data_IF_514878382097
#
_entry.id   IF_514878382097
#
_cell.length_a   1.000
_cell.length_b   1.000
_cell.length_c   1.000
_cell.angle_alpha   90.00
_cell.angle_beta   90.00
_cell.angle_gamma   90.00
#
_symmetry.space_group_name_H-M   'P 1'
#
loop_
_entity.id
_entity.type
_entity.pdbx_description
1 polymer ?
#
# COMPACT_ATOMS: atom_id res chain seq x y z
N UNK A 1 17.64 26.83 -22.57
CA UNK A 1 17.73 26.10 -21.53
C UNK A 1 16.42 25.11 -20.51
N UNK A 2 15.35 25.82 -20.79
CA UNK A 2 14.12 25.54 -19.89
C UNK A 2 13.80 24.54 -20.44
N UNK A 3 13.64 24.01 -22.25
CA UNK A 3 13.51 23.23 -22.89
C UNK A 3 13.96 21.31 -22.23
N UNK A 4 14.97 21.60 -21.95
CA UNK A 4 15.84 20.52 -21.35
C UNK A 4 15.42 20.10 -19.93
N UNK A 5 15.21 20.73 -19.16
CA UNK A 5 14.22 20.58 -17.53
C UNK A 5 13.26 19.94 -17.87
N UNK A 6 11.97 20.57 -18.91
CA UNK A 6 10.84 19.80 -19.57
C UNK A 6 10.62 18.80 -19.77
N UNK A 7 11.61 18.12 -21.01
CA UNK A 7 11.84 17.13 -21.12
C UNK A 7 12.17 16.13 -20.33
N UNK A 8 13.27 16.45 -19.42
CA UNK A 8 13.61 15.46 -18.15
C UNK A 8 12.87 14.90 -17.31
N UNK A 9 11.77 15.96 -16.92
CA UNK A 9 10.44 16.31 -16.38
C UNK A 9 9.17 15.09 -16.75
N UNK A 10 9.65 15.31 -17.42
CA UNK A 10 8.29 14.60 -18.61
C UNK A 10 8.60 13.10 -19.11
N UNK A 11 9.99 12.67 -19.16
CA UNK A 11 10.52 11.68 -19.27
C UNK A 11 10.69 10.92 -17.90
N UNK A 12 11.07 11.69 -16.67
CA UNK A 12 10.64 11.24 -15.34
C UNK A 12 9.35 10.48 -15.08
N UNK A 13 8.11 11.33 -15.47
CA UNK A 13 6.83 11.34 -15.17
C UNK A 13 6.89 9.53 -16.08
N UNK A 14 6.94 9.93 -16.96
CA UNK A 14 6.45 8.82 -18.13
C UNK A 14 7.28 7.28 -17.29
N UNK A 15 8.47 7.41 -17.17
CA UNK A 15 9.47 6.58 -16.51
C UNK A 15 8.44 5.98 -15.17
N UNK A 16 7.93 6.52 -14.03
CA UNK A 16 7.29 6.26 -13.26
C UNK A 16 6.06 5.65 -13.39
N UNK A 17 5.30 6.58 -14.54
CA UNK A 17 3.83 5.43 -14.78
C UNK A 17 4.22 4.33 -15.71
N UNK A 18 5.03 4.16 -16.35
CA UNK A 18 5.34 2.75 -16.99
C UNK A 18 5.59 2.23 -15.47
N UNK A 19 6.42 2.23 -14.36
CA UNK A 19 7.05 1.13 -13.98
C UNK A 19 5.73 0.86 -13.38
N UNK A 20 5.24 2.09 -12.75
CA UNK A 20 3.90 1.64 -11.72
C UNK A 20 3.00 0.65 -12.91
N UNK A 21 2.50 0.87 -14.89
CA UNK A 21 1.78 -0.14 -15.24
C UNK A 21 2.46 -1.46 -15.17
N UNK A 22 4.01 -1.41 -15.30
CA UNK A 22 4.62 -3.15 -15.45
C UNK A 22 4.36 -3.50 -14.15
N UNK A 23 4.67 -2.94 -12.70
CA UNK A 23 4.15 -3.92 -11.26
C UNK A 23 2.52 -4.05 -11.14
N UNK A 24 1.56 -3.60 -11.81
CA UNK A 24 0.23 -3.75 -11.76
C UNK A 24 0.33 -5.07 -12.65
N UNK A 25 0.94 -4.86 -14.33
CA UNK A 25 0.65 -6.38 -15.17
C UNK A 25 1.50 -7.38 -14.58
N UNK A 26 2.17 -7.32 -13.70
CA UNK A 26 2.95 -8.53 -12.96
C UNK A 26 2.35 -8.72 -11.52
N UNK A 27 1.03 -7.71 -10.75
CA UNK A 27 0.72 -8.67 -9.88
C UNK A 27 -0.75 -9.21 -10.66
N UNK A 28 -1.10 -8.79 -11.90
CA UNK A 28 -2.12 -9.30 -12.33
C UNK A 28 -2.23 -10.72 -12.88
N UNK A 29 -1.05 -11.05 -13.34
CA UNK A 29 0.10 -12.16 -13.79
C UNK A 29 -0.40 -13.62 -13.25
N UNK A 30 -0.41 -13.28 -11.44
CA UNK A 30 -0.19 -14.36 -10.52
C UNK A 30 -1.87 -14.38 -10.18
N UNK A 31 -2.36 -15.05 -10.56
CA UNK A 31 -3.47 -16.08 -10.50
C UNK A 31 -3.08 -16.86 -9.55
N UNK A 32 -3.98 -17.39 -8.34
CA UNK A 32 -3.49 -18.64 -7.66
C UNK A 32 -3.97 -19.85 -8.38
N UNK A 33 -3.07 -20.87 -8.39
CA UNK A 33 -3.27 -22.23 -8.82
C UNK A 33 -4.53 -22.90 -8.31
N UNK A 34 -5.41 -23.17 -9.16
CA UNK A 34 -6.89 -23.83 -8.78
C UNK A 34 -7.20 -24.98 -7.95
N UNK A 35 -7.35 -25.00 -6.50
CA UNK A 35 -7.54 -25.69 -5.65
C UNK A 35 -8.62 -26.99 -6.25
N UNK A 36 -8.38 -28.20 -5.56
CA UNK A 36 -9.24 -29.34 -6.12
C UNK A 36 -10.25 -29.63 -5.90
N UNK A 37 -11.09 -29.41 -6.73
CA UNK A 37 -12.65 -29.65 -6.82
C UNK A 37 -12.98 -30.73 -6.05
N UNK A 38 -14.02 -30.18 -5.01
CA UNK A 38 -14.92 -31.16 -4.21
C UNK A 38 -15.61 -31.72 -5.21
N UNK A 39 -16.41 -32.57 -5.57
CA UNK A 39 -17.52 -33.36 -6.35
C UNK A 39 -18.73 -32.98 -4.52
N UNK A 40 -19.94 -32.62 -5.03
CA UNK A 40 -21.03 -32.95 -4.87
C UNK A 40 -22.22 -31.99 -5.12
N UNK A 41 -23.35 -32.75 -5.58
CA UNK A 41 -24.57 -32.27 -5.05
C UNK A 41 -25.19 -30.67 -5.75
N UNK A 42 -25.93 -30.96 -7.11
CA UNK A 42 -27.19 -30.66 -7.93
C UNK A 42 -27.66 -29.42 -6.67
N UNK A 43 -27.75 -27.98 -7.30
CA UNK A 43 -28.96 -27.02 -6.83
C UNK A 43 -29.22 -26.82 -8.50
N UNK A 44 -30.46 -27.05 -8.69
CA UNK A 44 -31.47 -26.44 -9.96
C UNK A 44 -30.96 -25.11 -10.71
N UNK A 45 -30.63 -25.24 -12.05
CA UNK A 45 -30.62 -24.34 -13.03
C UNK A 45 -31.18 -23.47 -13.49
N UNK A 46 -31.45 -22.30 -12.78
CA UNK A 46 -32.61 -20.84 -13.52
C UNK A 46 -31.77 -20.96 -14.32
N UNK A 47 -32.38 -20.98 -15.49
CA UNK A 47 -32.45 -19.91 -16.94
C UNK A 47 -32.62 -18.94 -16.78
N UNK A 48 -31.38 -18.03 -16.83
CA UNK A 48 -31.65 -16.07 -16.55
C UNK A 48 -32.31 -16.30 -17.75
N UNK A 49 -33.21 -15.63 -18.45
CA UNK A 49 -33.92 -14.83 -19.44
C UNK A 49 -32.91 -14.02 -20.48
N UNK A 50 -32.45 -14.24 -21.08
CA UNK A 50 -31.88 -12.93 -22.29
C UNK A 50 -32.58 -12.35 -22.44
N UNK A 51 -32.34 -11.28 -21.92
CA UNK A 51 -32.71 -9.64 -22.04
C UNK A 51 -31.68 -9.12 -23.51
N UNK A 52 -32.68 -9.28 -24.71
CA UNK A 52 -31.99 -8.62 -25.98
C UNK A 52 -32.11 -6.90 -25.78
N UNK A 53 -31.04 -6.76 -25.00
CA UNK A 53 -30.83 -5.57 -25.29
C UNK A 53 -30.40 -5.12 -26.57
N UNK A 54 -31.21 -3.90 -27.18
CA UNK A 54 -30.44 -3.56 -28.44
C UNK A 54 -29.29 -2.83 -27.97
N UNK A 55 -28.48 -3.86 -29.08
CA UNK A 55 -26.82 -3.61 -29.49
C UNK A 55 -26.77 -1.66 -29.69
N UNK A 56 -26.61 -1.04 -28.65
CA UNK A 56 -25.95 -0.05 -28.66
C UNK A 56 -25.17 0.52 -29.88
N UNK A 57 -25.32 0.70 -31.02
CA UNK A 57 -24.59 1.32 -32.01
C UNK A 57 -23.02 1.81 -31.56
N UNK A 58 -22.18 0.89 -31.79
CA UNK A 58 -20.55 1.50 -31.33
C UNK A 58 -20.62 3.29 -31.96
N UNK A 59 -19.93 4.20 -30.83
CA UNK A 59 -19.88 5.34 -31.31
C UNK A 59 -18.76 5.16 -32.80
N UNK A 60 -19.11 5.86 -33.35
CA UNK A 60 -18.20 6.02 -34.75
C UNK A 60 -16.88 6.33 -33.95
N UNK A 61 -15.87 5.96 -34.26
CA UNK A 61 -14.59 6.21 -33.77
C UNK A 61 -14.32 7.82 -34.06
N UNK A 62 -14.94 9.11 -32.93
CA UNK A 62 -13.84 10.01 -32.89
C UNK A 62 -12.64 9.57 -32.33
N UNK A 63 -11.61 9.80 -32.66
CA UNK A 63 -10.12 10.11 -32.85
C UNK A 63 -10.19 10.29 -30.75
N UNK A 64 -9.18 9.82 -30.10
CA UNK A 64 -9.59 10.33 -28.80
C UNK A 64 -8.89 11.99 -29.12
N UNK A 65 -10.11 12.76 -28.21
CA UNK A 65 -9.79 13.91 -28.34
C UNK A 65 -8.23 14.11 -27.39
N UNK A 66 -7.45 14.90 -28.22
CA UNK A 66 -5.90 15.29 -27.58
C UNK A 66 -6.32 16.23 -26.99
N UNK A 67 -5.92 16.20 -25.56
CA UNK A 67 -6.16 17.34 -24.35
C UNK A 67 -5.41 17.91 -24.72
N UNK A 68 -5.35 19.38 -24.39
CA UNK A 68 -4.96 20.56 -24.39
C UNK A 68 -3.39 20.20 -23.79
N UNK A 69 -2.02 20.28 -24.02
CA UNK A 69 -0.88 20.48 -22.96
C UNK A 69 -1.37 21.04 -21.10
N UNK A 70 -1.84 22.61 -21.40
CA UNK A 70 -2.25 23.02 -20.71
C UNK A 70 -3.17 22.66 -19.63
N UNK A 71 -4.14 21.81 -19.98
CA UNK A 71 -5.29 21.16 -19.19
C UNK A 71 -4.52 20.36 -18.46
N UNK A 72 -3.59 19.51 -19.17
CA UNK A 72 -2.51 18.47 -18.29
C UNK A 72 -2.20 18.74 -17.76
N UNK A 73 -1.53 19.62 -17.28
CA UNK A 73 -0.43 21.17 -16.52
C UNK A 73 -1.23 21.08 -15.39
N UNK A 74 -2.40 21.62 -15.10
CA UNK A 74 -3.47 21.97 -14.19
C UNK A 74 -3.93 20.89 -13.53
N UNK A 75 -4.21 19.90 -13.93
CA UNK A 75 -4.68 18.79 -13.52
C UNK A 75 -3.43 18.01 -12.95
N UNK A 76 -1.89 18.08 -13.40
CA UNK A 76 -0.94 17.64 -12.51
C UNK A 76 -0.38 18.41 -11.11
N UNK A 77 -0.92 19.52 -11.35
CA UNK A 77 -0.45 20.50 -10.14
C UNK A 77 -1.92 20.42 -9.48
N UNK A 78 -3.36 19.91 -9.43
CA UNK A 78 -4.31 19.96 -8.58
C UNK A 78 -3.86 17.94 -8.21
N UNK A 79 -3.80 17.05 -8.53
CA UNK A 79 -3.43 15.95 -8.83
C UNK A 79 -2.01 15.62 -7.56
N UNK A 80 -1.35 17.24 -7.53
CA UNK A 80 0.10 17.02 -6.75
C UNK A 80 -0.69 17.73 -5.22
N UNK A 81 -1.91 18.26 -5.19
CA UNK A 81 -1.80 19.32 -4.33
C UNK A 81 -2.79 17.99 -3.19
N UNK A 82 -3.41 17.70 -3.92
CA UNK A 82 -4.48 16.13 -3.41
C UNK A 82 -3.81 15.32 -2.59
N UNK A 83 -2.72 14.68 -3.63
CA UNK A 83 -1.65 14.39 -3.11
C UNK A 83 -0.68 14.29 -1.61
N UNK A 84 -0.76 15.57 -1.32
CA UNK A 84 -0.25 16.25 -0.44
C UNK A 84 -1.06 16.36 1.07
N UNK A 85 -2.59 16.54 0.31
CA UNK A 85 -3.39 16.56 1.62
C UNK A 85 -3.60 15.05 2.08
N UNK A 86 -3.56 14.15 0.98
CA UNK A 86 -3.92 12.60 1.58
C UNK A 86 -2.86 12.47 2.27
N UNK A 87 -1.34 12.14 1.98
CA UNK A 87 -0.43 11.94 2.80
C UNK A 87 -0.24 12.25 4.28
N UNK A 88 -0.55 13.68 4.16
CA UNK A 88 -0.82 14.33 5.97
C UNK A 88 -1.77 13.69 6.80
N UNK A 89 -3.24 13.79 5.87
CA UNK A 89 -3.76 13.26 6.54
C UNK A 89 -3.35 11.16 7.07
N UNK A 90 -3.04 10.55 6.04
CA UNK A 90 -2.79 9.83 6.41
C UNK A 90 -1.58 9.39 7.40
N UNK A 91 -0.39 10.26 7.26
CA UNK A 91 0.88 10.31 8.64
C UNK A 91 -0.09 10.75 9.55
N UNK A 92 -1.16 11.51 10.00
CA UNK A 92 -1.83 11.89 10.75
C UNK A 92 -2.47 10.85 11.44
N UNK A 93 -3.21 9.90 10.73
CA UNK A 93 -4.12 8.78 11.20
C UNK A 93 -3.18 7.80 11.97
N UNK A 94 -1.72 7.24 11.31
CA UNK A 94 -0.84 6.30 12.17
C UNK A 94 -0.64 6.83 13.40
N UNK A 95 0.07 8.64 13.12
CA UNK A 95 0.74 8.69 14.33
C UNK A 95 -0.48 8.26 15.54
N UNK A 96 -1.90 8.92 15.21
CA UNK A 96 -2.86 8.66 16.42
C UNK A 96 -3.25 7.50 16.57
N UNK A 97 -2.69 6.45 15.95
CA UNK A 97 -2.79 4.54 16.52
C UNK A 97 -1.33 4.67 17.11
N UNK A 98 -0.21 4.77 16.52
CA UNK A 98 0.89 4.67 17.23
C UNK A 98 1.02 5.18 18.24
N UNK A 99 0.40 6.30 18.75
CA UNK A 99 0.83 7.14 20.28
C UNK A 99 -0.64 6.00 21.21
N UNK A 100 -1.50 5.88 20.76
CA UNK A 100 -1.84 4.58 21.88
C UNK A 100 -1.85 3.50 22.00
N UNK A 101 -0.98 2.48 21.26
CA UNK A 101 0.22 1.73 20.99
C UNK A 101 1.31 1.95 21.54
N UNK A 102 2.06 3.02 21.87
CA UNK A 102 3.01 3.35 22.32
C UNK A 102 2.55 3.62 24.20
N UNK A 103 1.87 4.54 23.90
CA UNK A 103 1.20 4.69 25.56
C UNK A 103 0.84 3.60 26.30
N UNK A 104 -0.06 2.64 25.88
CA UNK A 104 -0.63 1.70 26.30
C UNK A 104 0.19 0.51 26.58
N UNK A 105 1.57 0.30 25.78
CA UNK A 105 2.94 -0.46 25.77
C UNK A 105 1.78 -1.81 25.17
N UNK A 106 1.20 -1.79 23.99
CA UNK A 106 0.93 -2.63 23.62
C UNK A 106 1.95 -3.71 22.94
N UNK A 107 2.15 -4.97 23.01
CA UNK A 107 2.93 -5.97 22.58
C UNK A 107 2.33 -6.63 21.24
N UNK A 108 3.24 -6.05 20.70
CA UNK A 108 3.60 -7.04 19.37
C UNK A 108 3.13 -8.29 19.11
N UNK A 109 2.60 -9.15 18.45
CA UNK A 109 1.94 -10.77 18.34
C UNK A 109 2.53 -11.42 17.18
N UNK A 110 2.86 -10.43 15.82
CA UNK A 110 3.23 -10.96 14.90
C UNK A 110 3.69 -10.31 13.97
N UNK A 111 4.80 -10.66 13.03
CA UNK A 111 5.22 -9.79 11.90
C UNK A 111 4.72 -10.88 10.80
N UNK A 112 4.18 -10.50 10.30
CA UNK A 112 3.73 -11.28 8.65
C UNK A 112 4.37 -10.68 7.81
N UNK A 113 4.07 -11.56 6.50
CA UNK A 113 4.79 -10.88 5.32
C UNK A 113 3.84 -10.01 4.36
N UNK A 114 4.30 -8.72 4.05
CA UNK A 114 3.22 -8.09 3.21
C UNK A 114 3.40 -8.45 1.52
N UNK A 115 2.77 -7.72 0.67
CA UNK A 115 2.68 -8.31 -0.70
C UNK A 115 4.27 -7.45 -1.55
N UNK A 116 4.89 -6.17 -0.85
CA UNK A 116 6.37 -5.92 -1.57
C UNK A 116 6.94 -6.13 -0.64
N UNK A 117 8.40 -6.48 -1.60
CA UNK A 117 9.28 -6.96 -0.82
C UNK A 117 9.76 -6.03 0.20
N UNK A 118 10.52 -6.08 0.93
CA UNK A 118 11.05 -5.83 1.94
C UNK A 118 9.75 -5.03 3.06
N UNK A 119 8.46 -5.20 2.98
CA UNK A 119 7.76 -5.05 3.56
C UNK A 119 6.87 -6.06 4.72
N UNK A 120 6.03 -6.02 5.55
CA UNK A 120 5.76 -6.55 6.68
C UNK A 120 4.64 -6.04 7.09
N UNK A 121 3.42 -6.64 7.83
CA UNK A 121 2.67 -6.48 8.51
C UNK A 121 2.83 -6.41 10.01
N UNK A 122 3.01 -5.50 10.65
CA UNK A 122 2.92 -5.83 12.44
C UNK A 122 1.85 -5.57 13.15
N UNK A 123 1.86 -6.88 13.51
CA UNK A 123 -0.07 -6.96 14.36
C UNK A 123 0.53 -7.09 15.66
N UNK A 124 -0.19 -6.27 16.13
CA UNK A 124 -0.51 -5.60 17.67
C UNK A 124 -1.41 -6.69 18.65
N UNK A 125 -1.34 -6.55 19.42
CA UNK A 125 -2.37 -7.25 20.77
C UNK A 125 -3.55 -6.85 20.45
N UNK A 126 -3.97 -5.45 20.18
CA UNK A 126 -5.01 -5.20 20.13
C UNK A 126 -6.03 -4.75 18.64
N UNK A 127 -5.54 -5.34 17.96
CA UNK A 127 -5.75 -6.11 16.60
C UNK A 127 -5.24 -5.06 15.97
N UNK A 128 -4.51 -3.95 16.04
CA UNK A 128 -3.80 -3.24 15.35
C UNK A 128 -2.93 -3.88 13.97
N UNK A 129 -3.02 -3.33 12.89
CA UNK A 129 -1.59 -4.03 11.94
C UNK A 129 -1.47 -2.80 11.10
N UNK A 130 -0.25 -2.53 11.56
CA UNK A 130 0.58 -1.52 10.52
C UNK A 130 1.48 -2.11 9.69
N UNK A 131 1.27 -1.31 8.26
CA UNK A 131 2.29 -2.01 6.97
C UNK A 131 3.51 -1.21 7.25
N UNK A 132 4.69 -1.95 7.13
CA UNK A 132 6.33 -1.42 7.41
C UNK A 132 6.94 -1.77 6.32
N UNK A 133 8.33 -1.20 6.31
CA UNK A 133 8.93 -1.38 5.52
C UNK A 133 10.56 -1.52 6.87
N UNK A 134 11.52 -2.19 6.37
CA UNK A 134 12.61 -2.27 6.90
C UNK A 134 13.19 -0.38 7.07
N UNK A 135 13.80 -0.51 7.98
CA UNK A 135 14.84 0.66 7.69
C UNK A 135 16.23 0.50 7.62
N UNK A 136 16.93 -0.84 7.65
CA UNK A 136 18.04 -1.12 7.40
C UNK A 136 18.03 -2.48 7.20
N UNK A 137 18.30 -3.34 6.39
CA UNK A 137 18.43 -4.76 6.20
C UNK A 137 18.56 -5.74 7.31
N UNK A 138 17.79 -6.66 7.74
CA UNK A 138 17.98 -7.31 8.73
C UNK A 138 17.29 -7.30 9.60
N UNK A 139 16.51 -5.46 9.81
CA UNK A 139 15.82 -5.38 10.98
C UNK A 139 14.41 -6.10 11.58
N UNK A 140 13.74 -6.39 10.18
CA UNK A 140 12.24 -7.47 10.14
C UNK A 140 12.54 -8.52 10.96
N UNK A 141 14.24 -9.16 10.36
CA UNK A 141 14.34 -10.27 11.02
C UNK A 141 15.20 -10.15 12.56
N UNK A 142 15.54 -9.05 12.95
CA UNK A 142 15.37 -9.22 14.28
C UNK A 142 14.62 -8.50 14.83
N UNK A 143 13.58 -8.24 14.43
CA UNK A 143 12.12 -7.93 15.23
C UNK A 143 11.40 -9.17 15.19
N UNK A 144 11.65 -9.91 14.60
CA UNK A 144 10.91 -11.29 14.49
C UNK A 144 11.32 -12.12 15.51
N UNK A 145 12.33 -12.09 15.73
CA UNK A 145 13.18 -12.63 16.92
C UNK A 145 13.42 -12.54 18.26
N UNK A 146 13.11 -10.96 18.39
CA UNK A 146 12.51 -10.12 19.60
C UNK A 146 11.34 -10.37 20.01
N UNK A 147 10.02 -10.54 18.68
CA UNK A 147 8.89 -11.27 19.37
C UNK A 147 8.59 -12.62 19.78
N UNK A 148 9.34 -13.61 19.14
CA UNK A 148 9.88 -15.03 19.76
C UNK A 148 9.97 -15.03 21.13
N UNK A 149 11.05 -14.02 21.51
CA UNK A 149 11.86 -14.18 22.50
C UNK A 149 11.66 -13.71 23.92
N UNK A 150 10.79 -12.46 23.24
CA UNK A 150 10.17 -11.49 24.49
C UNK A 150 8.95 -10.71 24.26
N UNK A 151 8.64 -10.08 24.93
CA UNK A 151 7.50 -8.91 24.67
C UNK A 151 7.75 -7.91 24.38
N UNK A 152 7.58 -7.71 22.75
CA UNK A 152 8.09 -6.30 21.87
C UNK A 152 7.41 -5.83 21.86
N UNK A 153 7.64 -4.49 22.14
CA UNK A 153 6.55 -3.60 21.95
C UNK A 153 6.67 -2.02 21.42
N UNK A 154 6.26 -1.43 20.46
CA UNK A 154 6.39 -0.35 20.15
C UNK A 154 7.34 1.21 21.65
N UNK A 155 8.52 1.23 21.42
CA UNK A 155 9.12 2.14 22.73
C UNK A 155 9.18 3.48 22.10
N UNK A 156 9.39 4.13 21.02
CA UNK A 156 8.82 5.47 20.39
C UNK A 156 8.81 5.62 18.93
N UNK A 157 7.93 6.49 18.24
CA UNK A 157 7.69 6.63 16.97
C UNK A 157 8.23 8.45 16.66
N UNK A 158 8.18 8.74 15.52
CA UNK A 158 8.53 10.26 15.44
C UNK A 158 7.84 10.14 13.44
N UNK A 159 7.39 11.25 13.41
CA UNK A 159 6.66 11.64 12.20
C UNK A 159 7.43 12.57 11.89
N UNK A 160 7.58 12.37 11.00
CA UNK A 160 9.04 13.34 10.09
C UNK A 160 8.07 13.90 8.81
N UNK A 161 8.69 14.90 7.87
CA UNK A 161 8.06 15.23 6.78
C UNK A 161 7.61 13.93 5.55
N UNK A 162 8.79 12.78 5.35
CA UNK A 162 7.70 12.07 4.75
C UNK A 162 7.73 10.80 4.82
N UNK A 163 8.21 10.39 6.17
CA UNK A 163 8.02 9.21 6.90
C UNK A 163 7.50 8.98 8.31
N UNK A 164 7.19 8.22 8.59
CA UNK A 164 6.85 7.78 10.03
C UNK A 164 7.55 6.15 10.62
N UNK A 165 8.58 6.73 11.65
CA UNK A 165 9.40 6.05 12.10
C UNK A 165 8.78 5.29 13.60
N UNK A 166 9.32 4.11 13.07
CA UNK A 166 8.92 3.51 14.32
C UNK A 166 10.00 2.44 15.48
N UNK A 167 10.12 3.16 16.55
CA UNK A 167 11.23 2.09 17.26
C UNK A 167 10.69 0.80 18.28
N UNK A 168 10.72 -0.22 18.26
CA UNK A 168 10.42 -1.07 19.11
C UNK A 168 11.39 -1.40 19.96
N UNK A 169 11.51 -2.04 21.34
CA UNK A 169 12.25 -2.59 22.02
C UNK A 169 12.10 -4.16 22.74
N UNK A 170 13.07 -4.44 23.27
CA UNK A 170 12.41 -5.65 23.87
C UNK A 170 14.19 -5.87 24.79
N UNK A 171 14.23 -6.65 25.89
CA UNK A 171 14.95 -6.98 26.94
C UNK A 171 16.35 -6.16 26.27
N UNK A 172 17.12 -5.27 27.93
CA UNK A 172 18.40 -5.17 27.59
C UNK A 172 18.59 -4.51 26.71
N UNK A 173 17.98 -3.86 25.93
CA UNK A 173 18.40 -2.34 25.16
C UNK A 173 18.25 -3.17 23.45
N UNK A 174 17.65 -4.56 23.68
CA UNK A 174 17.46 -4.54 21.93
C UNK A 174 16.59 -3.70 21.43
N UNK A 175 16.70 -3.14 20.03
CA UNK A 175 15.63 -2.18 19.28
C UNK A 175 15.66 -2.64 17.80
N UNK A 176 14.59 -2.76 17.23
CA UNK A 176 14.90 -2.47 15.83
C UNK A 176 13.81 -1.36 15.16
N UNK A 177 14.30 -0.77 13.96
CA UNK A 177 13.80 0.55 13.70
C UNK A 177 13.14 0.32 12.27
N UNK A 178 11.71 0.27 12.20
CA UNK A 178 10.60 0.25 10.82
C UNK A 178 10.41 1.76 10.54
N UNK A 179 10.30 1.68 9.00
CA UNK A 179 8.85 2.75 8.51
C UNK A 179 7.46 2.36 8.31
N UNK A 180 6.97 2.88 9.51
CA UNK A 180 5.22 2.81 8.96
C UNK A 180 4.82 3.56 7.61
N UNK A 181 4.69 2.53 6.54
CA UNK A 181 3.91 2.82 5.49
C UNK A 181 2.19 3.24 5.13
N UNK A 182 1.67 2.21 6.19
CA UNK A 182 0.08 2.85 6.55
C UNK A 182 -0.02 1.42 7.20
N UNK A 183 -1.65 1.98 7.78
CA UNK A 183 -2.57 1.30 8.37
C UNK A 183 -3.05 -0.11 7.36
N UNK A 184 -2.81 -1.34 7.51
CA UNK A 184 -4.12 -2.28 7.02
C UNK A 184 -5.29 -2.15 8.05
N UNK A 185 -6.65 -1.49 7.75
CA UNK A 185 -7.56 -2.21 7.67
C UNK A 185 -8.39 -2.48 7.02
N UNK A 186 -8.52 -3.96 7.79
CA UNK A 186 -9.33 -4.48 7.11
C UNK A 186 -11.03 -4.22 7.25
N UNK A 187 -11.18 -3.66 6.12
CA UNK A 187 -12.56 -3.13 5.38
C UNK A 187 -13.19 -4.39 6.35
#
# INVERSE_FOLDING_TARGET
MQWVMLCLLVAMVIAVAATAAHAVRLLHDRRPPAAPKKTRASATVVRPARSTHPARPAPAGDAPAQWDPADIAELAERFAAVAAEQARAHSFAIGMRLRVLAHRRVPLRAVQPAPAHGTARICFADGTVVIARAARPGELLTLVCGVHRAATCLAAWDTGPHVTTMRFAWNHGHTADLIAIGLDNSD
#
